data_IF_778270749358
#
_entry.id   IF_778270749358
#
_cell.length_a   1.000
_cell.length_b   1.000
_cell.length_c   1.000
_cell.angle_alpha   90.00
_cell.angle_beta   90.00
_cell.angle_gamma   90.00
#
_symmetry.space_group_name_H-M   'P 1'
#
loop_
_entity.id
_entity.type
_entity.pdbx_description
1 polymer ?
#
# COMPACT_ATOMS: atom_id res chain seq x y z
N UNK A 1 7.34 -17.45 15.40
CA UNK A 1 7.11 -17.15 17.53
C UNK A 1 5.51 -16.84 17.98
N UNK A 2 4.92 -15.68 17.65
CA UNK A 2 4.01 -15.62 18.05
C UNK A 2 2.04 -16.49 17.21
N UNK A 3 2.37 -16.73 16.45
CA UNK A 3 1.59 -17.84 15.55
C UNK A 3 1.53 -19.28 16.04
N UNK A 4 2.79 -19.46 16.60
CA UNK A 4 3.78 -20.41 16.85
C UNK A 4 3.21 -21.27 18.43
N UNK A 5 3.76 -19.83 19.23
CA UNK A 5 3.97 -20.30 20.82
C UNK A 5 2.55 -19.57 21.44
N UNK A 6 2.47 -18.70 20.58
CA UNK A 6 0.96 -17.54 21.75
C UNK A 6 1.71 -15.97 22.36
N UNK A 7 1.21 -15.84 22.86
CA UNK A 7 1.29 -14.65 24.38
C UNK A 7 2.34 -15.31 25.46
N UNK A 8 2.09 -16.28 25.55
CA UNK A 8 2.40 -17.00 27.30
C UNK A 8 4.04 -17.55 26.81
N UNK A 9 4.22 -17.69 25.56
CA UNK A 9 5.76 -17.57 25.11
C UNK A 9 6.85 -16.76 25.72
N UNK A 10 6.24 -15.62 25.43
CA UNK A 10 6.85 -14.03 25.76
C UNK A 10 6.94 -14.18 27.09
N UNK A 11 6.63 -14.07 28.26
CA UNK A 11 6.27 -13.83 29.64
C UNK A 11 7.42 -15.17 30.14
N UNK A 12 7.74 -15.98 29.26
CA UNK A 12 9.30 -16.89 29.33
C UNK A 12 10.24 -16.39 29.14
N UNK A 13 10.45 -15.40 28.36
CA UNK A 13 12.06 -15.00 28.01
C UNK A 13 12.26 -13.59 28.97
N UNK A 14 13.51 -14.12 29.61
CA UNK A 14 14.24 -13.16 30.59
C UNK A 14 14.83 -12.16 30.38
N UNK A 15 14.84 -12.07 28.88
CA UNK A 15 15.32 -10.66 28.46
C UNK A 15 14.91 -10.01 26.71
N UNK A 16 14.81 -9.25 26.41
CA UNK A 16 14.28 -8.59 25.17
C UNK A 16 15.46 -9.19 24.04
N UNK A 17 16.44 -9.21 24.24
CA UNK A 17 17.85 -9.80 23.54
C UNK A 17 17.56 -11.66 22.80
N UNK A 18 17.05 -11.92 24.04
CA UNK A 18 16.85 -13.80 23.81
C UNK A 18 15.58 -13.85 23.10
N UNK A 19 14.83 -13.15 23.25
CA UNK A 19 13.20 -13.30 22.72
C UNK A 19 13.60 -12.66 21.01
N UNK A 20 14.52 -11.43 21.12
CA UNK A 20 14.61 -11.36 19.43
C UNK A 20 15.58 -12.23 18.89
N UNK A 21 16.47 -13.45 19.60
CA UNK A 21 17.26 -14.18 18.76
C UNK A 21 16.64 -15.36 18.96
N UNK A 22 15.18 -15.58 19.40
CA UNK A 22 14.40 -16.87 19.06
C UNK A 22 13.45 -16.32 17.47
N UNK A 23 13.04 -15.08 17.71
CA UNK A 23 12.10 -14.54 16.79
C UNK A 23 12.70 -14.21 15.53
N UNK A 24 13.83 -14.33 15.38
CA UNK A 24 15.01 -14.04 14.43
C UNK A 24 15.68 -15.65 13.60
N UNK A 25 15.27 -16.61 14.43
CA UNK A 25 16.03 -17.94 13.83
C UNK A 25 14.83 -17.98 12.57
N UNK A 26 15.04 -18.54 11.80
CA UNK A 26 14.60 -19.99 10.90
C UNK A 26 13.63 -20.41 11.63
N UNK A 27 12.27 -20.53 11.02
CA UNK A 27 11.21 -21.47 11.79
C UNK A 27 11.39 -22.57 11.42
N UNK A 28 12.14 -23.37 12.33
CA UNK A 28 11.92 -25.18 12.06
C UNK A 28 10.69 -25.51 12.14
N UNK A 29 10.67 -26.38 10.96
CA UNK A 29 9.21 -26.89 10.86
C UNK A 29 8.08 -26.44 9.69
N UNK A 30 7.23 -27.00 9.34
CA UNK A 30 5.82 -26.15 8.71
C UNK A 30 5.48 -24.97 9.08
N UNK A 31 5.49 -24.28 8.07
CA UNK A 31 4.80 -23.16 8.79
C UNK A 31 3.59 -22.84 8.06
N UNK A 32 2.44 -22.60 8.76
CA UNK A 32 1.00 -22.47 8.41
C UNK A 32 1.23 -21.46 7.38
N UNK A 33 0.36 -21.88 6.57
CA UNK A 33 0.02 -20.94 5.39
C UNK A 33 -0.79 -20.00 6.27
N UNK A 34 -0.20 -18.30 5.73
CA UNK A 34 -1.06 -17.21 6.00
C UNK A 34 -1.99 -17.01 4.78
N UNK A 35 -3.17 -16.03 5.44
CA UNK A 35 -4.07 -15.46 4.53
C UNK A 35 -4.43 -13.67 5.03
N UNK A 36 -4.06 -13.03 3.41
CA UNK A 36 -4.05 -11.61 3.94
C UNK A 36 -5.68 -11.41 3.46
N UNK A 37 -6.25 -10.94 4.33
CA UNK A 37 -7.92 -10.79 3.37
C UNK A 37 -7.92 -9.05 3.91
N UNK A 38 -8.33 -8.72 2.31
CA UNK A 38 -7.80 -7.58 2.14
C UNK A 38 -9.31 -6.58 2.01
N UNK A 39 -10.66 -5.67 2.18
CA UNK A 39 -11.12 -5.02 1.96
C UNK A 39 -11.74 -3.63 1.37
N UNK A 40 -12.33 -3.53 0.68
CA UNK A 40 -13.01 -2.22 0.53
C UNK A 40 -12.94 -0.72 1.45
N UNK A 41 -13.05 -1.65 2.69
CA UNK A 41 -13.85 -0.65 3.75
C UNK A 41 -12.11 -0.15 4.79
N UNK A 42 -11.19 -0.80 4.28
CA UNK A 42 -10.29 -0.55 4.65
C UNK A 42 -9.49 0.83 4.20
N UNK A 43 -10.26 1.73 2.68
CA UNK A 43 -9.80 2.50 2.53
C UNK A 43 -10.21 3.76 3.11
N UNK A 44 -11.30 3.91 3.89
CA UNK A 44 -12.11 4.95 4.83
C UNK A 44 -10.89 4.25 6.73
N UNK A 45 -10.33 3.60 6.65
CA UNK A 45 -9.46 3.40 7.65
C UNK A 45 -8.05 3.47 7.64
N UNK A 46 -7.18 3.77 6.23
CA UNK A 46 -6.30 3.82 5.84
C UNK A 46 -5.11 4.81 6.55
N UNK A 47 -5.80 6.13 7.13
CA UNK A 47 -5.45 7.38 7.97
C UNK A 47 -4.79 6.87 9.27
N UNK A 48 -5.29 6.00 9.89
CA UNK A 48 -5.62 5.04 11.19
C UNK A 48 -4.18 4.51 10.94
N UNK A 49 -4.71 3.31 9.98
CA UNK A 49 -3.39 2.14 9.46
C UNK A 49 -2.25 2.90 9.78
N UNK A 50 -2.46 3.65 8.61
CA UNK A 50 -1.01 4.68 8.37
C UNK A 50 -0.50 4.91 9.45
N UNK A 51 -1.00 5.80 10.64
CA UNK A 51 -0.66 6.37 11.60
C UNK A 51 0.07 5.10 12.71
N UNK A 52 -0.37 4.01 12.51
CA UNK A 52 -0.30 2.99 13.49
C UNK A 52 1.18 2.80 13.05
N UNK A 53 1.00 2.22 11.51
CA UNK A 53 1.96 1.77 10.64
C UNK A 53 3.50 2.62 10.59
N UNK A 54 3.55 4.28 11.17
CA UNK A 54 4.46 5.16 11.21
C UNK A 54 4.61 5.42 12.86
N UNK A 55 4.39 4.25 14.00
CA UNK A 55 4.48 4.46 15.25
C UNK A 55 6.51 3.40 14.90
N UNK A 56 6.75 4.96 15.97
CA UNK A 56 8.67 4.18 16.25
C UNK A 56 8.08 3.44 17.94
N UNK A 57 8.12 2.25 18.09
CA UNK A 57 7.66 1.64 19.05
C UNK A 57 9.21 1.85 20.27
N UNK A 58 10.32 2.17 19.72
CA UNK A 58 11.58 2.26 20.55
C UNK A 58 11.63 4.01 21.49
N UNK A 59 11.06 4.70 20.47
CA UNK A 59 10.84 6.19 20.83
C UNK A 59 9.33 6.50 21.73
N UNK A 60 8.71 5.57 21.39
CA UNK A 60 6.89 5.97 21.34
C UNK A 60 6.32 7.19 21.39
N UNK A 61 7.37 7.11 19.78
CA UNK A 61 6.67 8.65 18.96
C UNK A 61 6.29 8.02 17.70
N UNK A 62 5.26 9.23 16.99
CA UNK A 62 4.85 9.21 15.41
C UNK A 62 6.00 9.33 14.67
N UNK A 63 6.33 8.43 13.78
CA UNK A 63 7.10 8.82 12.44
C UNK A 63 6.57 9.93 11.33
N UNK A 64 7.42 11.22 11.78
CA UNK A 64 6.79 12.08 10.86
C UNK A 64 7.15 11.94 9.35
N UNK A 65 6.34 12.16 8.72
CA UNK A 65 6.69 12.62 6.62
C UNK A 65 7.02 13.56 6.40
N UNK A 66 8.30 14.04 6.27
CA UNK A 66 8.81 15.65 5.35
C UNK A 66 7.62 15.74 4.20
N UNK A 67 7.61 14.96 3.48
CA UNK A 67 7.01 15.20 2.32
C UNK A 67 5.24 15.09 2.39
N UNK A 68 4.85 15.12 3.96
CA UNK A 68 3.25 15.26 4.09
C UNK A 68 3.00 15.83 5.33
N UNK A 69 3.72 17.42 5.15
CA UNK A 69 3.39 18.61 6.15
C UNK A 69 4.00 17.80 7.61
N UNK A 70 4.86 16.94 7.85
CA UNK A 70 5.08 16.56 9.24
C UNK A 70 3.97 15.70 9.69
N UNK A 71 2.80 15.32 8.59
CA UNK A 71 1.82 14.20 9.40
C UNK A 71 2.48 12.88 9.20
N UNK A 72 1.78 12.01 10.17
CA UNK A 72 2.08 10.19 10.28
C UNK A 72 1.51 9.96 9.85
N UNK A 73 0.75 9.95 8.92
CA UNK A 73 -0.28 9.10 8.59
C UNK A 73 -0.53 9.72 7.13
N UNK A 74 -1.07 8.74 6.37
CA UNK A 74 -1.35 9.02 4.86
C UNK A 74 -2.60 8.43 4.12
N UNK A 75 -3.16 9.12 3.34
CA UNK A 75 -4.57 9.19 2.63
C UNK A 75 -5.01 9.13 1.53
N UNK A 76 -6.29 8.56 1.07
CA UNK A 76 -6.20 8.99 -0.73
C UNK A 76 -7.36 9.84 -0.48
N UNK A 77 -6.47 10.90 -1.29
CA UNK A 77 -7.31 12.05 -1.90
C UNK A 77 -8.17 12.22 -3.13
N UNK A 78 -9.32 11.85 -3.39
CA UNK A 78 -10.21 11.68 -4.30
C UNK A 78 -10.12 13.13 -5.43
N UNK A 79 -9.82 13.14 -6.68
CA UNK A 79 -9.89 13.78 -7.18
C UNK A 79 -11.01 14.14 -8.30
N UNK A 80 -11.40 15.65 -8.56
CA UNK A 80 -11.89 15.50 -9.23
C UNK A 80 -12.00 15.75 -11.27
N UNK A 81 -12.15 14.92 -11.56
CA UNK A 81 -10.90 15.45 -12.97
C UNK A 81 -11.69 15.02 -14.12
N UNK A 82 -11.45 15.99 -15.30
CA UNK A 82 -11.36 15.50 -16.40
C UNK A 82 -10.76 14.71 -17.07
N UNK A 83 -11.38 13.78 -18.11
CA UNK A 83 -10.28 12.69 -18.59
C UNK A 83 -10.46 12.83 -19.98
N UNK A 84 -10.48 13.77 -20.36
CA UNK A 84 -10.46 14.00 -21.91
C UNK A 84 -9.13 13.66 -22.51
N UNK A 85 -8.18 14.26 -22.15
CA UNK A 85 -6.64 13.73 -22.37
C UNK A 85 -6.42 12.32 -22.04
N UNK A 86 -7.13 11.70 -21.37
CA UNK A 86 -6.46 10.06 -20.17
C UNK A 86 -6.44 9.23 -21.46
N UNK A 87 -4.83 8.57 -21.74
CA UNK A 87 -4.21 8.27 -20.09
C UNK A 87 -3.71 9.30 -20.32
N UNK A 88 -2.44 9.94 -21.06
CA UNK A 88 -1.23 10.39 -21.60
C UNK A 88 -1.55 11.90 -19.88
N UNK A 89 -2.90 12.36 -20.35
CA UNK A 89 -2.85 13.38 -18.89
C UNK A 89 -4.55 13.70 -18.25
N UNK A 90 -4.00 14.57 -17.86
CA UNK A 90 -5.60 14.37 -16.68
C UNK A 90 -5.87 15.88 -16.28
N UNK A 91 -6.52 16.74 -16.09
CA UNK A 91 -7.24 17.74 -15.35
C UNK A 91 -7.92 17.60 -14.32
N UNK A 92 -7.28 17.74 -13.02
CA UNK A 92 -7.99 18.08 -11.97
C UNK A 92 -8.38 18.84 -10.86
N UNK A 93 -9.17 20.02 -11.05
CA UNK A 93 -9.97 21.20 -10.69
C UNK A 93 -8.88 22.13 -11.49
N UNK A 94 -7.71 22.81 -10.98
CA UNK A 94 -6.91 23.94 -11.51
C UNK A 94 -5.59 22.71 -11.40
N UNK A 95 -5.68 21.43 -11.20
CA UNK A 95 -3.83 20.96 -11.01
C UNK A 95 -4.22 19.66 -12.54
N UNK A 96 -2.86 20.30 -13.20
CA UNK A 96 -2.57 19.40 -14.19
C UNK A 96 -1.42 18.22 -14.37
N UNK A 97 -2.15 16.96 -14.16
CA UNK A 97 -0.96 15.88 -14.33
C UNK A 97 -0.42 15.04 -16.21
N UNK A 98 0.71 15.08 -16.00
CA UNK A 98 1.24 14.81 -17.36
C UNK A 98 1.78 13.24 -16.81
N UNK A 99 1.31 12.35 -17.53
CA UNK A 99 1.58 10.98 -16.75
C UNK A 99 2.51 10.61 -18.09
N UNK A 100 3.05 10.77 -19.15
CA UNK A 100 4.32 11.05 -19.73
C UNK A 100 5.48 11.17 -19.44
N UNK A 101 5.45 12.64 -18.36
CA UNK A 101 6.03 13.39 -17.57
C UNK A 101 6.78 13.43 -16.15
N UNK A 102 5.50 12.79 -15.50
CA UNK A 102 5.51 12.57 -14.39
C UNK A 102 5.16 13.88 -13.50
N UNK A 103 4.85 14.52 -14.02
CA UNK A 103 4.49 16.35 -13.79
C UNK A 103 3.61 16.37 -12.80
N UNK A 104 3.08 17.09 -11.93
CA UNK A 104 1.95 18.21 -11.34
C UNK A 104 2.19 19.46 -11.18
N UNK A 105 1.12 20.42 -12.45
CA UNK A 105 1.62 21.56 -12.59
C UNK A 105 3.35 22.09 -13.02
N UNK A 106 3.46 21.17 -14.30
CA UNK A 106 4.89 21.25 -14.77
C UNK A 106 6.02 20.93 -13.76
N UNK A 107 5.78 20.80 -12.90
CA UNK A 107 7.08 20.13 -11.94
C UNK A 107 6.96 19.27 -11.63
N UNK A 108 8.29 18.00 -11.48
CA UNK A 108 8.16 16.55 -10.85
C UNK A 108 7.74 16.09 -9.58
N UNK A 109 6.30 16.08 -9.78
CA UNK A 109 6.16 15.43 -8.30
C UNK A 109 5.29 14.54 -8.32
N UNK A 110 5.37 13.69 -9.32
CA UNK A 110 4.46 12.37 -9.24
C UNK A 110 5.43 11.14 -9.38
N UNK A 111 6.13 10.46 -8.14
CA UNK A 111 6.42 9.10 -8.28
C UNK A 111 6.26 7.98 -9.44
N UNK A 112 4.71 7.91 -9.50
CA UNK A 112 4.43 6.89 -10.31
C UNK A 112 3.13 6.93 -10.40
N UNK A 113 2.07 6.93 -11.80
CA UNK A 113 0.84 6.87 -11.93
C UNK A 113 0.40 5.45 -12.29
N UNK A 114 -0.52 4.91 -11.95
CA UNK A 114 -1.30 3.48 -12.09
C UNK A 114 -2.36 3.78 -12.51
N UNK A 115 -3.35 3.60 -13.98
CA UNK A 115 -4.55 2.88 -14.33
C UNK A 115 -4.34 1.82 -14.32
N UNK A 116 -5.82 1.27 -13.12
CA UNK A 116 -6.43 0.21 -13.08
C UNK A 116 -7.50 0.06 -13.35
N UNK A 117 -8.54 -1.19 -14.46
CA UNK A 117 -9.54 -1.42 -14.51
C UNK A 117 -9.81 -2.59 -14.04
N UNK A 118 -11.06 -2.60 -13.10
CA UNK A 118 -11.72 -3.77 -12.11
C UNK A 118 -10.65 -4.66 -11.25
N UNK A 119 -9.59 -3.53 -10.50
CA UNK A 119 -8.34 -4.03 -9.49
C UNK A 119 -7.28 -4.63 -10.40
N UNK A 120 -7.37 -4.60 -12.09
CA UNK A 120 -6.23 -5.19 -12.68
C UNK A 120 -5.51 -3.97 -13.05
N UNK A 121 -4.31 -3.90 -12.78
CA UNK A 121 -3.02 -2.73 -13.25
C UNK A 121 -3.20 -2.80 -14.99
N UNK A 122 -3.34 -1.77 -15.63
CA UNK A 122 -3.17 -2.04 -16.95
C UNK A 122 -2.34 -0.94 -17.55
N UNK A 123 -1.88 -0.24 -16.75
CA UNK A 123 -0.80 1.07 -17.00
C UNK A 123 -0.11 1.11 -15.81
N UNK A 124 0.89 0.90 -15.76
CA UNK A 124 2.10 1.17 -14.83
C UNK A 124 3.09 2.24 -15.13
N UNK A 125 3.10 3.19 -14.62
CA UNK A 125 4.08 4.43 -14.72
C UNK A 125 4.96 4.29 -13.71
N UNK A 126 6.51 4.63 -13.81
CA UNK A 126 7.73 5.10 -12.66
C UNK A 126 8.35 6.26 -13.04
N UNK A 127 8.01 6.88 -12.51
CA UNK A 127 9.33 8.35 -12.61
C UNK A 127 10.17 8.34 -11.47
N UNK A 128 11.05 9.54 -11.26
CA UNK A 128 11.53 9.50 -10.20
C UNK A 128 11.13 9.17 -8.59
N UNK A 129 12.45 8.27 -8.08
CA UNK A 129 11.85 7.83 -6.77
C UNK A 129 11.57 8.91 -5.77
N UNK A 130 12.55 9.94 -5.69
CA UNK A 130 11.83 10.61 -4.83
C UNK A 130 10.86 11.83 -4.57
N UNK A 131 10.08 11.65 -5.58
CA UNK A 131 9.36 12.44 -5.78
C UNK A 131 7.86 12.35 -4.39
N UNK A 132 7.34 12.96 -3.97
CA UNK A 132 6.40 13.06 -2.71
C UNK A 132 5.09 12.21 -3.35
N UNK A 133 4.62 12.03 -3.98
CA UNK A 133 2.99 11.57 -4.71
C UNK A 133 2.97 10.81 -5.69
N UNK A 134 2.62 9.62 -5.50
CA UNK A 134 1.86 8.81 -6.34
C UNK A 134 0.30 9.03 -6.70
N UNK A 135 -0.30 8.75 -7.80
CA UNK A 135 -1.37 9.32 -8.75
C UNK A 135 -1.85 7.55 -9.29
N UNK A 136 -3.40 7.01 -8.80
CA UNK A 136 -4.09 6.18 -9.10
C UNK A 136 -5.71 6.72 -9.93
N UNK A 137 -4.98 5.99 -11.04
CA UNK A 137 -6.97 5.95 -11.85
C UNK A 137 -7.18 4.45 -11.99
N UNK A 138 -8.47 4.29 -10.53
CA UNK A 138 -9.53 3.15 -10.82
C UNK A 138 -10.40 3.27 -12.00
N UNK A 139 -10.62 2.22 -12.72
CA UNK A 139 -11.96 2.38 -13.63
C UNK A 139 -12.68 0.60 -12.81
N UNK A 140 -14.04 0.88 -12.16
CA UNK A 140 -14.99 0.52 -11.98
C UNK A 140 -16.21 0.65 -12.03
N UNK A 141 -16.54 -0.66 -13.00
CA UNK A 141 -18.36 -0.55 -13.78
C UNK A 141 -18.17 0.54 -14.96
N UNK A 142 -16.91 0.87 -15.47
CA UNK A 142 -16.63 2.16 -16.43
C UNK A 142 -16.77 3.53 -16.08
N UNK A 143 -16.46 3.69 -14.16
CA UNK A 143 -16.54 4.98 -13.71
C UNK A 143 -15.41 4.70 -13.65
N UNK A 144 -14.34 5.86 -14.04
CA UNK A 144 -13.17 6.25 -14.16
C UNK A 144 -12.59 7.42 -12.84
N UNK A 145 -12.24 7.04 -11.42
CA UNK A 145 -11.91 7.80 -10.49
C UNK A 145 -10.39 7.77 -10.33
N UNK A 146 -9.60 9.11 -10.28
CA UNK A 146 -8.24 9.15 -9.55
C UNK A 146 -8.00 9.49 -8.18
N UNK A 147 -7.38 9.52 -7.56
CA UNK A 147 -6.54 10.06 -6.45
C UNK A 147 -5.42 10.22 -6.42
N UNK A 148 -4.92 10.88 -5.57
CA UNK A 148 -3.45 11.41 -5.44
C UNK A 148 -3.63 10.65 -4.08
N UNK A 149 -2.31 10.16 -4.00
CA UNK A 149 -1.71 9.93 -1.91
C UNK A 149 -0.33 10.34 -2.02
N UNK A 150 0.31 10.48 -1.44
CA UNK A 150 1.44 9.97 -0.77
C UNK A 150 2.48 8.84 -1.11
N UNK A 151 3.48 9.19 -1.59
CA UNK A 151 4.29 7.94 -2.04
C UNK A 151 4.36 6.85 -1.52
N UNK A 152 4.83 6.87 0.13
CA UNK A 152 4.37 5.29 0.96
C UNK A 152 3.28 4.81 0.99
N UNK A 153 1.84 5.38 0.90
CA UNK A 153 0.63 4.74 0.75
C UNK A 153 0.35 4.59 -0.67
N UNK A 154 0.82 4.92 -1.96
CA UNK A 154 1.37 4.35 -3.33
C UNK A 154 1.94 2.72 -3.26
N UNK A 155 2.86 2.98 -2.62
CA UNK A 155 3.82 1.83 -2.39
C UNK A 155 3.35 0.83 -1.44
N UNK A 156 2.73 1.02 -0.55
CA UNK A 156 1.85 0.19 0.32
C UNK A 156 1.29 -1.28 -0.27
N UNK A 157 1.56 -1.96 0.44
CA UNK A 157 0.95 -3.61 0.62
C UNK A 157 -0.44 -3.44 0.21
N UNK A 158 -0.82 -2.84 0.64
CA UNK A 158 -2.51 -2.54 0.56
C UNK A 158 -2.62 -1.90 -0.89
N UNK A 159 -2.22 -1.22 -0.97
CA UNK A 159 -2.65 -0.23 -2.49
C UNK A 159 -2.34 -1.41 -3.71
N UNK A 160 -1.01 -2.07 -3.51
CA UNK A 160 -0.50 -2.77 -4.78
C UNK A 160 -1.63 -4.03 -4.98
N UNK A 161 -1.80 -4.59 -3.66
CA UNK A 161 -2.51 -5.93 -3.75
C UNK A 161 -4.10 -5.78 -4.39
N UNK A 162 -4.56 -4.71 -3.13
CA UNK A 162 -6.02 -4.74 -3.16
C UNK A 162 -6.12 -3.76 -4.63
N UNK A 163 -6.37 -2.30 -5.02
CA UNK A 163 -6.62 -1.52 -6.07
C UNK A 163 -6.21 -2.19 -7.13
N UNK A 164 -4.58 -2.48 -7.10
CA UNK A 164 -3.82 -2.37 -8.72
C UNK A 164 -3.75 -4.40 -8.75
N UNK A 165 -3.93 -5.41 -8.49
CA UNK A 165 -3.82 -6.58 -8.16
C UNK A 165 -2.22 -7.21 -8.69
N UNK A 166 -1.40 -6.31 -8.20
CA UNK A 166 -0.08 -6.13 -8.37
C UNK A 166 0.62 -7.20 -7.22
N UNK A 167 0.88 -8.19 -7.60
CA UNK A 167 1.81 -9.78 -6.87
C UNK A 167 3.33 -9.33 -6.92
N UNK A 168 4.01 -8.78 -6.08
CA UNK A 168 5.83 -8.33 -6.33
C UNK A 168 6.10 -9.52 -5.83
N UNK A 169 5.89 -9.94 -4.65
CA UNK A 169 6.30 -11.19 -3.48
C UNK A 169 6.23 -12.70 -4.25
N UNK A 170 7.58 -13.10 -4.28
CA UNK A 170 7.37 -14.94 -4.50
C UNK A 170 6.42 -15.58 -3.55
N UNK A 171 5.43 -16.76 -3.69
CA UNK A 171 4.84 -17.39 -2.56
C UNK A 171 3.33 -16.34 -2.22
N UNK A 172 3.15 -15.45 -2.52
CA UNK A 172 1.93 -14.63 -2.74
C UNK A 172 0.92 -14.95 -3.57
N UNK A 173 -0.26 -15.53 -3.44
CA UNK A 173 -0.97 -15.83 -4.43
C UNK A 173 -2.71 -15.17 -3.87
N UNK A 174 -3.20 -15.30 -5.33
CA UNK A 174 -4.44 -14.41 -5.15
C UNK A 174 -5.54 -15.57 -4.60
N UNK A 175 -5.93 -16.16 -3.95
CA UNK A 175 -6.79 -17.16 -4.15
C UNK A 175 -8.75 -16.75 -3.79
N UNK A 176 -9.25 -15.31 -3.88
CA UNK A 176 -10.23 -15.13 -3.81
C UNK A 176 -10.14 -13.79 -3.98
N UNK A 177 -11.00 -13.60 -5.28
CA UNK A 177 -11.53 -11.95 -5.61
C UNK A 177 -12.89 -11.48 -5.96
N UNK A 178 -13.41 -10.97 -5.41
CA UNK A 178 -14.74 -9.91 -5.68
C UNK A 178 -14.35 -8.42 -5.26
N UNK A 179 -13.31 -7.68 -6.15
CA UNK A 179 -12.98 -6.78 -6.08
C UNK A 179 -14.17 -5.77 -6.47
N UNK A 180 -14.70 -4.45 -5.95
CA UNK A 180 -13.98 -3.41 -4.89
C UNK A 180 -14.49 -4.16 -3.67
N UNK A 181 -14.95 -5.27 -3.40
CA UNK A 181 -15.25 -5.77 -2.05
C UNK A 181 -13.76 -6.50 -0.78
N UNK A 182 -13.79 -7.67 -1.55
CA UNK A 182 -13.12 -8.10 -1.11
C UNK A 182 -11.70 -8.98 -1.93
N UNK A 183 -10.29 -9.17 -1.34
CA UNK A 183 -9.32 -9.69 -2.18
C UNK A 183 -8.57 -10.97 -0.85
N UNK A 184 -8.56 -12.09 -1.20
CA UNK A 184 -8.01 -12.83 -0.28
C UNK A 184 -6.47 -13.37 -1.00
N UNK A 185 -5.20 -13.00 -0.49
CA UNK A 185 -4.34 -13.48 -0.91
C UNK A 185 -3.50 -14.92 0.29
N UNK A 186 -3.20 -16.11 0.02
CA UNK A 186 -2.54 -16.80 0.24
C UNK A 186 -0.48 -16.34 0.40
N UNK A 187 0.02 -16.16 1.51
CA UNK A 187 1.31 -16.33 1.77
C UNK A 187 1.92 -17.49 1.83
N UNK A 188 2.01 -18.38 1.24
CA UNK A 188 2.62 -19.70 1.44
C UNK A 188 3.50 -19.72 2.39
N UNK A 189 3.57 -21.01 3.74
CA UNK A 189 4.38 -21.47 4.24
C UNK A 189 5.83 -21.77 4.06
N UNK A 190 6.62 -21.90 4.45
CA UNK A 190 7.75 -23.14 4.41
C UNK A 190 7.76 -24.31 4.59
N UNK A 191 7.94 -25.12 3.85
CA UNK A 191 7.38 -26.70 3.80
C UNK A 191 8.99 -27.22 4.14
#
# INVERSE_FOLDING_TARGET
>A
FLTRQGVNSIQQYRSKAALFHDVNQPADGNVPDIYLVLTGQMDGWISTISQLGNWDIETGKPIRLPDNNGASHVEYFGLGCNYRSFPSAITCGNVNFDFDRGLMNDAPAVTGWTHANSGVAQNVRRYDDDAPFGVQTLQINNRLTSQLMHRQLYDSSYNKLFHLGLIEAPGVTLVYDDYPHIRIYKIAGQE
#
